data_IF_336350459795
#
_entry.id   IF_336350459795
#
_cell.length_a   1.000
_cell.length_b   1.000
_cell.length_c   1.000
_cell.angle_alpha   90.00
_cell.angle_beta   90.00
_cell.angle_gamma   90.00
#
_symmetry.space_group_name_H-M   'P 1'
#
loop_
_entity.id
_entity.type
_entity.pdbx_description
1 polymer ?
#
# COMPACT_ATOMS: atom_id res chain seq x y z
N UNK A 1 -8.11 -21.43 47.62
CA UNK A 1 -8.67 -20.99 46.33
C UNK A 1 -8.09 -21.95 45.39
N UNK A 2 -8.77 -22.57 44.33
CA UNK A 2 -8.14 -23.57 43.33
C UNK A 2 -7.88 -22.86 42.07
N UNK A 3 -6.53 -22.57 41.32
CA UNK A 3 -7.02 -22.02 39.80
C UNK A 3 -7.38 -23.32 39.12
N UNK A 4 -8.72 -23.68 39.01
CA UNK A 4 -9.08 -25.00 38.43
C UNK A 4 -9.14 -23.44 36.84
N UNK A 5 -8.13 -23.48 36.12
CA UNK A 5 -7.81 -23.06 34.37
C UNK A 5 -9.04 -23.78 33.95
N UNK A 6 -10.09 -23.67 33.95
CA UNK A 6 -11.08 -24.85 32.92
C UNK A 6 -10.28 -24.76 31.42
N UNK A 7 -9.60 -25.54 31.10
CA UNK A 7 -9.27 -26.00 29.57
C UNK A 7 -9.95 -25.26 28.18
N UNK A 8 -11.26 -26.02 28.30
CA UNK A 8 -12.63 -25.05 27.68
C UNK A 8 -12.84 -23.74 27.25
N UNK A 9 -12.45 -22.97 28.78
CA UNK A 9 -12.19 -21.65 28.77
C UNK A 9 -11.00 -21.09 28.19
N UNK A 10 -9.52 -22.11 28.16
CA UNK A 10 -8.20 -21.51 27.39
C UNK A 10 -8.84 -21.77 26.15
N UNK A 11 -9.23 -22.78 25.59
CA UNK A 11 -9.45 -23.17 23.89
C UNK A 11 -10.53 -22.42 23.50
N UNK A 12 -11.14 -21.81 24.21
CA UNK A 12 -12.19 -20.51 23.51
C UNK A 12 -11.24 -18.96 23.71
N UNK A 13 -10.78 -18.72 24.56
CA UNK A 13 -9.87 -18.13 24.47
C UNK A 13 -8.83 -17.58 23.42
N UNK A 14 -8.29 -19.08 23.41
CA UNK A 14 -7.24 -19.08 21.64
C UNK A 14 -7.71 -19.10 20.43
N UNK A 15 -9.02 -19.55 20.36
CA UNK A 15 -10.10 -19.82 19.03
C UNK A 15 -10.35 -18.00 19.08
N UNK A 16 -10.67 -17.32 20.00
CA UNK A 16 -11.19 -16.26 19.75
C UNK A 16 -10.09 -15.27 19.17
N UNK A 17 -9.02 -15.71 20.41
CA UNK A 17 -7.59 -14.76 19.98
C UNK A 17 -7.12 -15.00 18.46
N UNK A 18 -6.86 -16.44 18.01
CA UNK A 18 -6.45 -16.91 16.40
C UNK A 18 -7.82 -16.43 15.35
N UNK A 19 -9.00 -15.89 15.51
CA UNK A 19 -9.87 -15.39 15.10
C UNK A 19 -9.92 -14.15 14.93
N UNK A 20 -9.30 -13.26 16.06
CA UNK A 20 -8.54 -11.48 15.97
C UNK A 20 -7.64 -11.50 15.41
N UNK A 21 -6.72 -12.79 15.23
CA UNK A 21 -5.59 -12.85 14.80
C UNK A 21 -5.63 -12.48 13.10
N UNK A 22 -6.74 -13.45 12.99
CA UNK A 22 -6.84 -13.86 11.35
C UNK A 22 -8.10 -12.72 10.57
N UNK A 23 -8.55 -12.74 11.43
CA UNK A 23 -9.42 -10.78 10.46
C UNK A 23 -8.37 -10.01 10.60
N UNK A 24 -7.57 -9.23 11.84
CA UNK A 24 -6.38 -8.46 11.52
C UNK A 24 -5.56 -8.66 10.38
N UNK A 25 -5.46 -9.85 9.99
CA UNK A 25 -4.06 -10.19 9.08
C UNK A 25 -5.00 -10.34 7.74
N UNK A 26 -5.98 -10.49 7.70
CA UNK A 26 -7.43 -9.96 6.26
C UNK A 26 -7.04 -8.47 6.09
N UNK A 27 -7.56 -7.50 6.95
CA UNK A 27 -7.72 -6.59 6.99
C UNK A 27 -6.13 -5.68 6.56
N UNK A 28 -5.14 -6.47 6.96
CA UNK A 28 -3.91 -6.19 6.67
C UNK A 28 -3.83 -6.12 4.87
N UNK A 29 -4.21 -7.33 4.81
CA UNK A 29 -3.93 -7.80 3.34
C UNK A 29 -4.98 -6.92 2.43
N UNK A 30 -6.03 -6.43 2.78
CA UNK A 30 -7.28 -5.68 2.03
C UNK A 30 -7.02 -4.22 2.10
N UNK A 31 -5.63 -3.84 2.58
CA UNK A 31 -5.25 -2.35 2.87
C UNK A 31 -4.07 -2.33 1.56
N UNK A 32 -3.86 -3.17 1.22
CA UNK A 32 -2.79 -3.47 -0.14
C UNK A 32 -2.67 -3.39 -1.40
N UNK A 33 -2.21 -3.17 -2.08
CA UNK A 33 -2.07 -3.44 -3.78
C UNK A 33 -0.34 -3.47 -3.64
N UNK A 34 -0.35 -5.09 -4.32
CA UNK A 34 0.96 -5.21 -4.27
C UNK A 34 1.40 -5.52 -5.74
N UNK A 35 2.77 -5.36 -6.28
CA UNK A 35 3.05 -6.27 -7.89
C UNK A 35 4.59 -6.64 -7.87
N UNK A 36 4.64 -7.82 -7.51
CA UNK A 36 6.40 -8.27 -7.73
C UNK A 36 6.69 -8.98 -9.24
N UNK A 37 8.14 -8.93 -9.31
CA UNK A 37 8.42 -9.52 -10.25
C UNK A 37 9.97 -9.96 -9.96
N UNK A 38 10.35 -11.51 -10.16
CA UNK A 38 11.61 -11.84 -10.22
C UNK A 38 12.50 -11.84 -11.59
N UNK A 39 13.39 -11.23 -11.71
CA UNK A 39 14.02 -11.41 -12.92
C UNK A 39 15.25 -12.63 -12.91
N UNK A 40 15.09 -13.37 -13.42
CA UNK A 40 16.26 -14.41 -13.40
C UNK A 40 17.34 -14.50 -14.37
N UNK A 41 16.87 -13.38 -15.86
CA UNK A 41 18.27 -13.51 -16.68
C UNK A 41 19.52 -12.97 -16.23
N UNK A 42 20.49 -13.46 -16.21
CA UNK A 42 21.65 -13.12 -15.61
C UNK A 42 22.68 -12.00 -16.59
N UNK A 43 23.08 -10.50 -16.61
CA UNK A 43 23.34 -9.30 -17.69
C UNK A 43 24.80 -10.26 -18.37
N UNK A 44 24.86 -9.51 -19.22
CA UNK A 44 26.09 -10.03 -19.41
C UNK A 44 27.34 -9.43 -18.76
N UNK A 45 28.65 -10.87 -18.71
CA UNK A 45 29.72 -9.58 -18.65
C UNK A 45 30.13 -9.00 -18.51
N UNK A 46 30.10 -7.96 -20.16
CA UNK A 46 30.66 -7.02 -20.19
C UNK A 46 29.14 -5.99 -19.93
N UNK A 47 28.25 -6.31 -19.48
CA UNK A 47 27.14 -5.43 -19.74
C UNK A 47 27.50 -3.82 -18.99
N UNK A 48 27.29 -2.93 -19.42
CA UNK A 48 27.14 -1.75 -19.32
C UNK A 48 26.81 -1.32 -17.67
N UNK A 49 27.52 -0.30 -16.97
CA UNK A 49 26.54 0.22 -16.20
C UNK A 49 25.09 0.76 -16.43
N UNK A 50 25.09 1.36 -17.90
CA UNK A 50 23.30 1.77 -18.33
C UNK A 50 22.43 0.67 -18.32
N UNK A 51 22.93 -0.63 -18.64
CA UNK A 51 22.07 -2.04 -19.15
C UNK A 51 21.98 -2.34 -18.02
N UNK A 52 22.54 -2.31 -17.26
CA UNK A 52 22.43 -3.28 -15.88
C UNK A 52 21.41 -2.02 -15.39
N UNK A 53 21.09 -0.86 -15.19
CA UNK A 53 20.20 -0.11 -14.69
C UNK A 53 18.89 -0.32 -15.54
N UNK A 54 18.75 0.01 -16.67
CA UNK A 54 17.68 -0.20 -16.90
C UNK A 54 17.19 -1.85 -17.22
N UNK A 55 17.42 -3.28 -16.54
CA UNK A 55 17.43 -3.99 -16.82
C UNK A 55 16.64 -3.92 -14.95
N UNK A 56 17.03 -3.35 -14.31
CA UNK A 56 16.36 -3.44 -12.71
C UNK A 56 15.18 -2.40 -13.44
N UNK A 57 15.48 -1.35 -13.51
CA UNK A 57 13.88 -0.59 -14.03
C UNK A 57 13.00 -1.38 -15.11
N UNK A 58 13.54 -2.27 -15.54
CA UNK A 58 12.12 -3.14 -16.23
C UNK A 58 11.76 -4.25 -15.65
N UNK A 59 12.19 -4.32 -14.37
CA UNK A 59 11.66 -5.24 -13.82
C UNK A 59 11.03 -4.73 -12.64
N UNK A 60 11.16 -3.43 -12.67
CA UNK A 60 10.89 -2.31 -12.04
C UNK A 60 9.27 -1.81 -12.44
N UNK A 61 9.39 -1.49 -13.95
CA UNK A 61 7.89 -1.79 -14.45
C UNK A 61 7.49 -2.53 -14.49
N UNK A 62 7.60 -4.04 -14.61
CA UNK A 62 6.68 -5.20 -15.15
C UNK A 62 5.80 -5.26 -13.23
N UNK A 63 6.58 -5.26 -12.23
CA UNK A 63 5.92 -5.14 -11.00
C UNK A 63 4.90 -3.80 -10.23
N UNK A 64 5.50 -2.42 -10.96
CA UNK A 64 4.62 -1.48 -11.30
C UNK A 64 3.21 -1.36 -12.08
N UNK A 65 3.80 -2.49 -13.28
CA UNK A 65 2.28 -2.56 -13.64
C UNK A 65 1.38 -3.79 -13.47
N UNK A 66 1.88 -4.44 -12.41
CA UNK A 66 1.19 -6.00 -11.93
C UNK A 66 0.39 -4.78 -10.39
N UNK A 67 1.21 -4.20 -9.68
CA UNK A 67 0.53 -3.33 -8.76
C UNK A 67 -0.50 -2.93 -9.48
N UNK A 68 -0.67 -2.26 -10.39
CA UNK A 68 -1.50 -1.11 -11.07
C UNK A 68 -3.15 -1.70 -11.59
N UNK A 69 -2.84 -3.26 -11.68
CA UNK A 69 -3.89 -3.66 -11.93
C UNK A 69 -5.35 -4.07 -11.40
N UNK A 70 -6.41 -3.92 -11.95
CA UNK A 70 -7.69 -3.66 -11.63
C UNK A 70 -8.17 -4.49 -10.57
N UNK A 71 -7.23 -6.04 -10.37
CA UNK A 71 -7.31 -6.92 -9.46
C UNK A 71 -7.09 -6.50 -8.50
N UNK A 72 -5.69 -6.00 -8.13
CA UNK A 72 -4.82 -4.72 -7.05
C UNK A 72 -5.82 -3.88 -6.82
N UNK A 73 -5.94 -2.54 -7.42
CA UNK A 73 -6.20 -1.29 -7.24
C UNK A 73 -7.54 -1.50 -7.03
N UNK A 74 -8.32 -2.22 -7.17
CA UNK A 74 -9.72 -2.14 -7.20
C UNK A 74 -10.22 -2.53 -6.17
N UNK A 75 -9.34 -3.31 -5.35
CA UNK A 75 -9.80 -3.63 -3.80
C UNK A 75 -9.79 -3.13 -2.96
N UNK A 76 -8.31 -1.69 -3.64
CA UNK A 76 -8.23 -0.40 -2.51
C UNK A 76 -9.43 0.30 -2.80
N UNK A 77 -9.94 0.39 -3.84
CA UNK A 77 -10.82 1.52 -4.62
C UNK A 77 -12.16 1.33 -3.83
N UNK A 78 -12.33 0.39 -3.77
CA UNK A 78 -13.77 -0.02 -3.26
C UNK A 78 -13.94 0.35 -2.05
N UNK A 79 -13.32 0.72 -0.79
CA UNK A 79 -13.11 1.27 0.58
C UNK A 79 -13.59 2.24 0.15
N UNK A 80 -13.47 3.21 -1.15
CA UNK A 80 -14.14 4.33 -0.71
C UNK A 80 -15.55 4.66 -1.09
N UNK A 81 -15.88 3.58 -1.19
CA UNK A 81 -17.79 3.47 -1.55
C UNK A 81 -18.57 4.01 -0.35
N UNK A 82 -19.67 4.35 -0.40
CA UNK A 82 -20.84 4.68 1.16
C UNK A 82 -20.86 3.72 2.12
N UNK A 83 -20.55 2.45 1.73
CA UNK A 83 -20.64 1.48 2.87
C UNK A 83 -19.09 0.91 3.24
N UNK A 84 -17.79 1.59 2.46
CA UNK A 84 -16.49 1.55 2.94
C UNK A 84 -16.03 1.94 3.82
N UNK A 85 -14.71 1.10 4.58
CA UNK A 85 -13.91 2.01 5.34
C UNK A 85 -13.61 3.65 5.53
N UNK A 86 -13.38 4.20 3.93
CA UNK A 86 -13.23 5.48 3.92
C UNK A 86 -14.08 6.05 3.00
N UNK A 87 -15.36 5.81 3.15
CA UNK A 87 -16.61 6.54 2.98
C UNK A 87 -16.78 8.17 2.82
N UNK A 88 -15.77 8.43 3.94
CA UNK A 88 -15.78 10.13 3.68
C UNK A 88 -15.01 10.47 2.58
N UNK A 89 -14.02 9.83 1.89
CA UNK A 89 -13.30 10.05 1.10
C UNK A 89 -11.51 10.83 0.93
N UNK A 90 -11.14 10.52 2.50
CA UNK A 90 -10.36 11.43 3.10
C UNK A 90 -9.03 10.03 3.51
N UNK A 91 -8.32 9.81 2.84
CA UNK A 91 -7.15 8.91 3.42
C UNK A 91 -5.39 8.92 3.09
N UNK A 92 -4.74 8.16 3.94
CA UNK A 92 -3.24 8.07 3.61
C UNK A 92 -2.87 6.68 3.66
N UNK A 93 -2.03 7.41 2.58
CA UNK A 93 -1.29 5.92 2.24
C UNK A 93 0.41 6.28 1.84
N UNK A 94 1.25 5.21 1.38
CA UNK A 94 2.41 4.99 0.93
C UNK A 94 2.46 4.10 0.04
N UNK A 95 3.43 4.09 -0.98
CA UNK A 95 4.44 3.83 -2.18
C UNK A 95 5.88 3.55 -2.02
N UNK A 96 6.04 1.89 -2.30
CA UNK A 96 7.68 1.64 -1.65
C UNK A 96 7.37 0.67 -2.78
N UNK A 97 8.79 0.90 -2.82
CA UNK A 97 9.75 -0.37 -3.82
C UNK A 97 10.86 -0.90 -2.80
N UNK A 98 10.93 -2.17 -3.19
CA UNK A 98 11.73 -2.96 -1.88
C UNK A 98 12.68 -3.55 -3.52
N UNK A 99 13.73 -3.72 -3.49
CA UNK A 99 14.70 -4.07 -4.55
C UNK A 99 15.74 -5.49 -3.89
N UNK A 100 15.08 -6.55 -4.27
CA UNK A 100 16.37 -7.59 -3.19
C UNK A 100 17.02 -8.22 -4.11
N UNK A 101 18.19 -8.25 -3.76
CA UNK A 101 19.75 -9.11 -4.60
C UNK A 101 19.63 -10.57 -4.07
N UNK A 102 19.17 -11.38 -4.98
CA UNK A 102 18.72 -12.71 -4.17
C UNK A 102 20.11 -13.91 -3.93
N UNK A 103 20.71 -13.77 -4.94
CA UNK A 103 22.30 -13.98 -4.83
C UNK A 103 23.36 -13.24 -4.17
N UNK A 104 23.40 -12.20 -3.33
CA UNK A 104 24.17 -11.50 -2.53
C UNK A 104 23.77 -10.91 -1.30
N UNK A 105 24.70 -11.27 -0.31
CA UNK A 105 24.37 -10.54 1.01
C UNK A 105 24.35 -9.16 1.40
N UNK A 106 23.67 -7.90 0.58
CA UNK A 106 23.67 -7.23 0.20
C UNK A 106 22.03 -6.77 0.99
N UNK A 107 21.99 -5.95 1.69
CA UNK A 107 20.54 -5.47 2.22
C UNK A 107 19.57 -5.22 0.80
N UNK A 108 18.16 -5.30 1.25
CA UNK A 108 17.02 -4.89 0.58
C UNK A 108 16.91 -3.76 0.28
N UNK A 109 17.34 -2.62 -1.09
CA UNK A 109 16.88 -1.28 -1.18
C UNK A 109 15.71 -1.01 -1.29
N UNK A 110 14.98 -0.65 -0.13
CA UNK A 110 14.16 0.16 0.01
C UNK A 110 13.51 1.59 0.06
N UNK A 111 12.44 2.02 -0.97
CA UNK A 111 12.66 3.03 -1.39
C UNK A 111 10.77 3.69 -0.83
N UNK A 112 10.50 4.92 -0.14
CA UNK A 112 9.17 4.96 0.54
C UNK A 112 8.79 6.48 -0.18
N UNK A 113 7.45 6.52 -0.91
CA UNK A 113 6.68 7.80 -1.26
C UNK A 113 5.47 7.95 -0.54
N UNK A 114 5.46 8.81 0.76
CA UNK A 114 3.61 9.36 1.25
C UNK A 114 2.58 9.80 0.49
N UNK A 115 1.61 9.86 0.58
CA UNK A 115 0.91 10.29 0.01
C UNK A 115 -0.87 10.31 0.50
N UNK A 116 -1.47 11.74 0.50
CA UNK A 116 -2.43 11.61 1.25
C UNK A 116 -3.94 12.18 0.35
N UNK A 117 -5.12 11.16 0.40
CA UNK A 117 -6.04 11.62 -1.17
C UNK A 117 -6.86 12.53 0.18
N UNK A 118 -7.51 13.10 -0.52
CA UNK A 118 -8.14 14.86 0.16
C UNK A 118 -9.77 14.38 -0.89
N UNK A 119 -11.22 15.18 0.11
CA UNK A 119 -12.22 14.49 -0.67
C UNK A 119 -12.65 15.26 -1.82
N UNK A 120 -12.04 16.64 -1.93
CA UNK A 120 -11.84 17.09 -3.41
C UNK A 120 -11.36 16.49 -4.34
N UNK A 121 -10.43 15.88 -3.92
CA UNK A 121 -9.54 15.13 -5.34
C UNK A 121 -10.30 13.57 -5.88
N UNK A 122 -11.08 13.64 -5.20
CA UNK A 122 -12.07 12.35 -5.76
C UNK A 122 -13.53 13.24 -5.95
N UNK A 123 -14.01 13.74 -5.41
CA UNK A 123 -14.62 14.67 -6.42
C UNK A 123 -14.40 15.46 -7.47
N UNK A 124 -13.05 15.96 -7.75
CA UNK A 124 -12.59 16.36 -9.05
C UNK A 124 -12.26 15.62 -10.12
N UNK A 125 -11.94 14.07 -9.60
CA UNK A 125 -11.74 13.03 -10.64
C UNK A 125 -13.47 12.78 -11.11
N UNK A 126 -14.46 12.98 -10.43
CA UNK A 126 -15.85 12.34 -11.05
C UNK A 126 -16.00 13.55 -12.33
N UNK A 127 -15.40 14.83 -12.01
CA UNK A 127 -15.97 15.49 -13.55
C UNK A 127 -14.90 15.01 -14.41
N UNK A 128 -13.95 14.42 -14.52
CA UNK A 128 -13.32 13.45 -15.65
C UNK A 128 -13.45 11.86 -16.22
N UNK A 129 -14.14 11.39 -15.09
CA UNK A 129 -14.78 9.93 -15.20
C UNK A 129 -16.24 9.88 -15.25
N UNK A 130 -16.80 11.15 -15.27
CA UNK A 130 -18.13 11.20 -15.30
C UNK A 130 -19.27 10.63 -14.77
N UNK A 131 -18.91 9.84 -13.46
CA UNK A 131 -19.42 9.01 -12.95
C UNK A 131 -19.54 9.72 -11.83
N UNK A 132 -21.07 9.04 -10.57
CA UNK A 132 -20.94 9.68 -9.44
C UNK A 132 -20.45 8.05 -8.40
N UNK A 133 -20.11 7.22 -8.95
CA UNK A 133 -19.30 6.31 -8.41
C UNK A 133 -18.15 6.52 -7.55
N UNK A 134 -17.89 6.26 -5.75
CA UNK A 134 -16.94 6.77 -5.50
C UNK A 134 -15.84 6.16 -5.75
N UNK A 135 -15.89 4.57 -5.74
CA UNK A 135 -14.48 3.35 -6.24
C UNK A 135 -14.20 3.68 -7.60
N UNK A 136 -14.84 4.08 -8.91
CA UNK A 136 -14.21 4.46 -9.80
C UNK A 136 -13.77 5.91 -9.51
N UNK A 137 -13.52 6.45 -9.09
CA UNK A 137 -13.07 8.68 -9.13
C UNK A 137 -12.22 7.49 -8.17
N UNK A 138 -12.48 7.30 -7.16
CA UNK A 138 -11.04 6.94 -6.02
C UNK A 138 -9.75 6.27 -7.18
N UNK A 139 -10.48 5.08 -7.75
CA UNK A 139 -9.35 4.46 -8.96
C UNK A 139 -8.67 5.01 -9.66
N UNK A 140 -9.11 6.14 -9.64
CA UNK A 140 -8.48 6.66 -11.07
C UNK A 140 -7.07 7.64 -10.20
N UNK A 141 -7.63 8.52 -8.99
CA UNK A 141 -6.97 9.09 -8.00
C UNK A 141 -5.57 8.39 -7.89
N UNK A 142 -5.93 7.00 -6.90
CA UNK A 142 -5.02 6.04 -6.41
C UNK A 142 -3.73 5.72 -7.80
N UNK A 143 -4.31 5.71 -9.38
CA UNK A 143 -3.48 4.85 -9.73
C UNK A 143 -2.61 6.24 -9.95
N UNK A 144 -3.19 7.45 -10.15
CA UNK A 144 -2.05 8.85 -10.55
C UNK A 144 -0.77 8.93 -9.11
N UNK A 145 -1.35 8.55 -7.89
CA UNK A 145 -0.49 8.41 -6.83
C UNK A 145 0.23 7.53 -6.86
N UNK A 146 0.03 5.88 -7.03
CA UNK A 146 0.78 4.77 -7.71
C UNK A 146 1.99 5.51 -8.87
N UNK A 147 1.55 6.12 -9.85
CA UNK A 147 2.80 6.21 -10.70
C UNK A 147 3.80 7.56 -10.21
N UNK A 148 2.96 8.69 -9.49
CA UNK A 148 3.59 9.85 -9.29
C UNK A 148 4.61 9.20 -7.71
N UNK A 149 4.34 8.23 -6.97
CA UNK A 149 4.90 8.00 -5.82
C UNK A 149 5.95 6.61 -6.07
N UNK A 150 5.40 5.84 -7.38
CA UNK A 150 6.88 5.06 -7.70
C UNK A 150 7.76 5.92 -8.21
N UNK A 151 7.55 6.75 -8.73
CA UNK A 151 8.73 7.63 -9.52
C UNK A 151 9.66 8.74 -8.60
N UNK A 152 8.87 9.38 -7.45
CA UNK A 152 9.36 9.75 -6.48
C UNK A 152 10.49 8.66 -5.71
N UNK A 153 9.48 7.78 -5.01
CA UNK A 153 10.22 6.40 -4.62
C UNK A 153 11.80 5.93 -5.36
N UNK A 154 11.30 5.76 -5.89
CA UNK A 154 12.60 5.55 -6.97
C UNK A 154 14.01 6.61 -7.40
N UNK A 155 13.55 7.50 -7.57
CA UNK A 155 14.95 8.81 -7.25
C UNK A 155 15.28 9.01 -6.07
N UNK A 156 14.21 8.48 -4.98
CA UNK A 156 15.64 8.36 -3.44
C UNK A 156 16.65 6.50 -3.41
N UNK A 157 15.79 5.89 -4.21
CA UNK A 157 16.62 4.27 -4.69
C UNK A 157 17.44 5.19 -5.24
N UNK A 158 17.55 5.82 -6.24
CA UNK A 158 18.66 5.64 -7.24
C UNK A 158 20.15 5.19 -6.66
N UNK A 159 20.40 6.16 -5.88
CA UNK A 159 21.62 6.15 -5.45
C UNK A 159 22.43 5.13 -5.03
N UNK A 160 21.42 4.25 -4.18
CA UNK A 160 21.64 2.45 -3.63
C UNK A 160 21.48 1.50 -4.90
N UNK A 161 20.73 1.85 -5.65
CA UNK A 161 20.84 0.54 -6.69
C UNK A 161 21.99 0.93 -7.85
N UNK A 162 22.16 2.35 -8.09
CA UNK A 162 23.72 2.73 -8.43
C UNK A 162 24.96 1.72 -7.99
N UNK A 163 25.20 2.33 -6.07
CA UNK A 163 26.05 1.51 -5.41
C UNK A 163 25.94 -0.27 -5.65
N UNK A 164 24.36 -1.02 -5.54
CA UNK A 164 24.41 -2.09 -6.10
C UNK A 164 25.08 -2.59 -7.03
N UNK A 165 24.93 -1.79 -8.22
CA UNK A 165 25.66 -2.11 -9.55
C UNK A 165 27.27 -2.21 -9.58
N UNK A 166 27.74 -1.31 -8.44
CA UNK A 166 29.21 -0.89 -8.62
C UNK A 166 30.18 -2.21 -7.92
N UNK A 167 29.15 -2.91 -6.84
CA UNK A 167 29.24 -3.87 -5.83
C UNK A 167 28.88 -4.99 -6.30
N UNK A 168 28.39 -4.66 -7.57
CA UNK A 168 28.00 -6.17 -8.70
C UNK A 168 26.91 -7.33 -8.25
N UNK A 169 25.90 -6.67 -6.91
CA UNK A 169 24.69 -7.23 -6.30
C UNK A 169 23.76 -7.82 -7.56
N UNK A 170 23.65 -6.85 -8.43
CA UNK A 170 22.65 -6.79 -9.41
C UNK A 170 23.06 -8.10 -10.83
N UNK A 171 24.31 -8.72 -10.55
CA UNK A 171 24.83 -9.95 -11.66
C UNK A 171 23.98 -11.26 -10.84
N UNK A 172 23.17 -11.31 -10.05
CA UNK A 172 22.11 -12.31 -10.46
C UNK A 172 21.28 -11.97 -9.64
N UNK A 173 20.13 -12.82 -9.63
CA UNK A 173 18.85 -12.60 -9.83
C UNK A 173 18.38 -12.17 -8.69
N UNK A 174 17.21 -10.87 -9.57
CA UNK A 174 16.66 -9.68 -8.60
C UNK A 174 15.31 -9.65 -8.88
N UNK A 175 14.56 -9.28 -7.26
CA UNK A 175 13.20 -9.71 -7.35
C UNK A 175 12.67 -8.23 -7.17
N UNK A 176 12.00 -7.59 -7.45
CA UNK A 176 11.33 -5.94 -7.57
C UNK A 176 9.90 -6.16 -6.57
N UNK A 177 9.70 -5.34 -5.55
CA UNK A 177 8.35 -5.58 -5.11
C UNK A 177 7.82 -3.88 -4.57
N UNK A 178 6.35 -3.54 -5.69
CA UNK A 178 5.95 -2.29 -5.46
C UNK A 178 4.75 -2.63 -4.67
N UNK A 179 4.49 -1.83 -3.74
CA UNK A 179 3.49 -1.87 -2.35
C UNK A 179 2.72 -0.85 -2.61
N UNK A 180 1.56 -0.36 -2.66
CA UNK A 180 0.62 0.65 -1.96
C UNK A 180 -0.05 0.03 -1.16
N UNK A 181 -0.19 0.65 0.34
CA UNK A 181 -0.59 0.86 1.70
C UNK A 181 -1.26 2.01 1.80
N UNK A 182 -2.84 1.55 1.85
CA UNK A 182 -3.75 2.56 2.43
C UNK A 182 -4.46 2.83 3.29
N UNK A 183 -5.02 3.80 3.82
CA UNK A 183 -5.50 3.65 5.27
C UNK A 183 -6.57 5.15 5.99
N UNK A 184 -7.81 4.98 6.63
CA UNK A 184 -8.37 6.03 6.14
C UNK A 184 -7.72 7.32 7.05
N UNK A 185 -7.89 8.25 6.35
CA UNK A 185 -7.32 9.31 7.07
C UNK A 185 -8.30 10.13 8.06
N UNK A 186 -7.25 10.55 9.23
CA UNK A 186 -8.24 11.74 10.41
C UNK A 186 -9.39 12.51 10.02
N UNK A 187 -10.68 11.85 10.22
CA UNK A 187 -11.70 12.90 10.17
C UNK A 187 -11.44 13.97 11.22
N UNK A 188 -11.03 15.06 10.69
CA UNK A 188 -11.47 16.05 12.06
C UNK A 188 -12.79 16.85 11.44
N UNK A 189 -13.28 16.59 12.40
CA UNK A 189 -14.96 16.77 11.68
C UNK A 189 -14.90 18.45 11.99
N UNK A 190 -15.71 18.87 11.10
CA UNK A 190 -15.95 20.40 10.77
C UNK A 190 -15.98 21.05 12.33
N UNK A 191 -15.38 22.22 12.68
CA UNK A 191 -16.16 22.92 14.39
C UNK A 191 -17.40 22.63 14.50
N UNK A 192 -18.67 23.26 13.61
CA UNK A 192 -19.73 22.98 13.60
C UNK A 192 -20.61 22.12 13.62
N UNK A 193 -19.62 20.51 13.73
CA UNK A 193 -20.31 19.43 13.78
C UNK A 193 -19.95 19.04 15.21
N UNK A 194 -18.62 19.34 15.89
CA UNK A 194 -18.28 19.05 17.35
C UNK A 194 -19.59 19.17 18.40
N UNK A 195 -19.98 21.01 18.29
CA UNK A 195 -21.11 21.70 18.62
C UNK A 195 -22.61 20.76 19.23
N UNK A 196 -22.76 20.06 17.89
CA UNK A 196 -23.93 19.06 17.73
C UNK A 196 -24.10 17.99 18.72
N UNK A 197 -22.85 17.23 19.00
CA UNK A 197 -22.84 16.39 19.87
C UNK A 197 -22.34 16.24 20.75
N UNK A 198 -22.29 17.46 21.25
CA UNK A 198 -21.46 17.66 22.79
C UNK A 198 -22.83 18.43 24.09
N UNK A 199 -24.09 18.43 23.15
CA UNK A 199 -24.91 18.64 23.35
C UNK A 199 -25.87 17.53 24.57
N UNK A 200 -25.77 18.31 26.19
CA UNK A 200 -26.08 16.60 26.68
C UNK A 200 -27.28 16.49 26.91
N UNK A 201 -28.11 15.15 26.17
CA UNK A 201 -29.35 15.07 26.18
C UNK A 201 -30.41 15.28 27.35
N UNK A 202 -31.15 16.47 27.66
CA UNK A 202 -32.27 17.05 28.29
C UNK A 202 -32.88 15.85 28.58
N UNK A 203 -32.53 14.69 29.59
CA UNK A 203 -33.85 14.22 29.90
C UNK A 203 -35.39 14.57 30.49
N UNK A 204 -36.41 14.22 29.87
CA UNK A 204 -37.34 14.51 29.87
C UNK A 204 -38.64 14.40 30.98
N UNK A 205 -38.43 15.07 32.40
CA UNK A 205 -39.30 15.38 33.14
C UNK A 205 -40.38 13.23 33.36
#
# INVERSE_FOLDING_TARGET
>A
MSYRTNPDRILDNIDRARNRDAESARFQVDRQALGRDLETEMPDVDATASERLKRIFAVLEKAYTKAAQRSEMGRLAARFQAVGDIHHHHARGDVSISVQYLDHERFDDVGVSPFEIRPYEVADAKKETKTSRADVNALRVLRKELRGGVLAAYQKLEPRVRDAIRDRADMGHIQVQVTVDLRPGEYLAPPSQQLLDDKPSEESS
#
